data_IF_231625446520
#
_entry.id   IF_231625446520
#
_cell.length_a   1.000
_cell.length_b   1.000
_cell.length_c   1.000
_cell.angle_alpha   90.00
_cell.angle_beta   90.00
_cell.angle_gamma   90.00
#
_symmetry.space_group_name_H-M   'P 1'
#
loop_
_entity.id
_entity.type
_entity.pdbx_description
1 polymer ?
#
# COMPACT_ATOMS: atom_id res chain seq x y z
N UNK A 1 12.27 22.57 -18.45
CA UNK A 1 11.82 23.47 -17.06
C UNK A 1 11.63 21.24 -16.51
N UNK A 2 10.99 20.34 -16.62
CA UNK A 2 10.57 19.04 -16.20
C UNK A 2 12.06 18.27 -15.57
N UNK A 3 13.27 18.30 -16.65
CA UNK A 3 14.23 17.84 -15.93
C UNK A 3 14.77 18.61 -15.19
N UNK A 4 15.04 19.91 -14.86
CA UNK A 4 15.49 20.92 -13.81
C UNK A 4 14.57 20.54 -12.12
N UNK A 5 13.37 20.33 -12.55
CA UNK A 5 11.84 19.66 -11.49
C UNK A 5 12.61 18.78 -10.70
N UNK A 6 12.75 17.30 -11.40
CA UNK A 6 13.29 16.19 -11.53
C UNK A 6 14.94 16.13 -10.47
N UNK A 7 15.53 16.65 -11.09
CA UNK A 7 16.86 17.28 -10.02
C UNK A 7 16.83 17.86 -8.55
N UNK A 8 16.00 18.67 -8.86
CA UNK A 8 15.11 19.73 -7.83
C UNK A 8 15.61 18.60 -6.77
N UNK A 9 14.12 17.87 -6.64
CA UNK A 9 13.24 16.68 -6.05
C UNK A 9 14.69 15.64 -5.51
N UNK A 10 15.03 15.35 -6.52
CA UNK A 10 15.86 14.46 -5.98
C UNK A 10 17.16 14.83 -5.08
N UNK A 11 17.55 15.92 -4.98
CA UNK A 11 18.34 16.59 -4.18
C UNK A 11 17.58 16.58 -2.59
N UNK A 12 16.44 17.09 -2.68
CA UNK A 12 15.75 16.73 -1.44
C UNK A 12 15.46 16.07 -1.14
N UNK A 13 15.15 14.68 -1.84
CA UNK A 13 15.24 13.34 -1.19
C UNK A 13 16.18 12.78 -0.67
N UNK A 14 17.29 12.76 -1.22
CA UNK A 14 18.42 12.54 -0.31
C UNK A 14 18.56 13.46 0.20
N UNK A 15 18.69 14.62 0.74
CA UNK A 15 18.78 15.43 2.08
C UNK A 15 18.47 14.41 3.29
N UNK A 16 16.88 14.25 2.91
CA UNK A 16 15.71 13.49 4.09
C UNK A 16 16.43 12.03 4.21
N UNK A 17 16.88 11.43 2.93
CA UNK A 17 17.25 9.96 3.53
C UNK A 17 18.53 9.77 3.88
N UNK A 18 19.30 11.11 4.01
CA UNK A 18 21.12 10.96 4.52
C UNK A 18 21.14 11.93 5.78
N UNK A 19 20.14 12.11 6.08
CA UNK A 19 20.13 13.48 7.41
C UNK A 19 19.19 12.74 8.63
N UNK A 20 18.06 12.19 7.78
CA UNK A 20 16.87 11.90 8.82
C UNK A 20 16.21 10.35 8.61
N UNK A 21 17.56 9.71 7.87
CA UNK A 21 17.11 8.28 7.45
C UNK A 21 16.26 8.01 6.90
N UNK A 22 15.35 8.47 5.96
CA UNK A 22 14.43 8.26 5.14
C UNK A 22 14.74 7.13 4.25
N UNK A 23 14.01 6.12 4.40
CA UNK A 23 13.98 4.84 3.18
C UNK A 23 12.83 4.32 3.22
N UNK A 24 13.46 3.74 1.39
CA UNK A 24 11.95 2.62 0.71
C UNK A 24 11.48 1.94 2.05
N UNK A 25 10.55 1.22 1.73
CA UNK A 25 9.69 2.10 0.96
C UNK A 25 8.67 3.38 1.62
N UNK A 26 8.79 4.54 1.01
CA UNK A 26 8.10 5.55 1.56
C UNK A 26 7.06 5.53 1.34
N UNK A 27 6.23 6.19 2.81
CA UNK A 27 5.08 6.69 3.29
C UNK A 27 4.33 7.95 3.24
N UNK A 28 3.74 8.35 2.83
CA UNK A 28 2.82 9.18 2.48
C UNK A 28 1.90 9.42 2.95
N UNK A 29 1.61 10.27 4.23
CA UNK A 29 0.39 10.70 4.73
C UNK A 29 -0.19 11.77 3.85
N UNK A 30 -1.71 11.43 3.35
CA UNK A 30 -2.43 12.71 2.73
C UNK A 30 -3.64 12.57 3.56
N UNK A 31 -4.33 13.67 3.56
CA UNK A 31 -4.99 14.79 4.16
C UNK A 31 -6.21 14.53 3.28
N UNK A 32 -7.42 15.17 3.57
CA UNK A 32 -8.72 14.82 2.82
C UNK A 32 -8.89 15.49 1.54
N UNK A 33 -8.37 16.80 2.06
CA UNK A 33 -7.99 18.05 0.33
C UNK A 33 -7.21 17.18 -0.36
N UNK A 34 -6.34 16.45 0.09
CA UNK A 34 -5.28 15.77 -1.17
C UNK A 34 -6.43 14.47 -1.94
N UNK A 35 -7.15 13.79 -0.85
CA UNK A 35 -7.92 13.32 -1.83
C UNK A 35 -9.16 13.71 -2.39
N UNK A 36 -9.98 14.43 -2.21
CA UNK A 36 -11.16 15.47 -2.76
C UNK A 36 -10.46 16.22 -4.20
N UNK A 37 -8.75 16.60 -3.87
CA UNK A 37 -8.35 17.09 -5.26
C UNK A 37 -8.25 16.64 -6.52
N UNK A 38 -7.66 15.01 -6.19
CA UNK A 38 -7.14 14.11 -7.13
C UNK A 38 -8.65 13.51 -7.62
N UNK A 39 -9.83 13.11 -6.69
CA UNK A 39 -11.11 13.26 -7.57
C UNK A 39 -11.40 14.02 -8.14
N UNK A 40 -11.45 15.46 -8.01
CA UNK A 40 -12.21 16.31 -8.79
C UNK A 40 -11.45 16.48 -10.28
N UNK A 41 -10.10 17.08 -10.20
CA UNK A 41 -9.30 16.48 -11.44
C UNK A 41 -9.37 15.05 -12.47
N UNK A 42 -9.43 14.33 -11.72
CA UNK A 42 -9.55 12.48 -12.07
C UNK A 42 -8.03 12.65 -12.50
N UNK A 43 -7.11 12.51 -11.72
CA UNK A 43 -6.00 12.67 -11.22
C UNK A 43 -5.58 11.26 -10.83
N UNK A 44 -6.59 10.19 -10.43
CA UNK A 44 -6.19 8.97 -10.42
C UNK A 44 -5.51 8.03 -11.47
N UNK A 45 -4.60 6.87 -11.59
CA UNK A 45 -3.90 6.86 -9.91
C UNK A 45 -2.79 7.71 -10.22
N UNK A 46 -2.49 8.03 -8.91
CA UNK A 46 -1.37 8.80 -8.36
C UNK A 46 -0.20 7.91 -7.71
N UNK A 47 0.02 6.89 -8.26
CA UNK A 47 0.98 6.24 -7.88
C UNK A 47 2.67 6.35 -8.67
N UNK A 48 2.16 6.21 -9.62
CA UNK A 48 3.38 6.95 -11.25
C UNK A 48 3.70 8.28 -10.80
N UNK A 49 2.87 9.31 -10.65
CA UNK A 49 2.91 10.54 -10.26
C UNK A 49 4.06 10.84 -8.57
N UNK A 50 3.70 10.44 -7.74
CA UNK A 50 4.16 9.96 -6.42
C UNK A 50 5.88 9.56 -6.45
N UNK A 51 5.75 8.23 -7.50
CA UNK A 51 6.53 7.13 -7.88
C UNK A 51 8.01 8.36 -8.01
N UNK A 52 7.58 9.34 -9.19
CA UNK A 52 8.92 10.07 -10.24
C UNK A 52 9.00 11.20 -8.87
N UNK A 53 7.85 12.08 -8.05
CA UNK A 53 8.17 12.92 -7.38
C UNK A 53 9.22 12.55 -6.06
N UNK A 54 9.03 11.66 -5.80
CA UNK A 54 10.37 10.58 -4.57
C UNK A 54 11.08 9.87 -4.92
N UNK A 55 11.45 9.51 -6.82
CA UNK A 55 12.79 9.00 -7.19
C UNK A 55 12.85 7.63 -6.64
N UNK A 56 11.80 6.96 -6.28
CA UNK A 56 11.04 5.89 -5.66
C UNK A 56 11.57 5.06 -6.51
N UNK A 57 11.64 3.62 -5.85
CA UNK A 57 11.79 2.16 -6.98
C UNK A 57 10.50 2.01 -7.41
N UNK A 58 9.48 2.03 -6.26
CA UNK A 58 8.16 1.62 -6.32
C UNK A 58 7.35 2.25 -5.06
N UNK A 59 5.97 2.47 -6.05
CA UNK A 59 4.68 3.31 -5.50
C UNK A 59 5.04 3.16 -4.07
N UNK A 60 4.75 4.61 -3.37
CA UNK A 60 4.46 4.68 -1.68
C UNK A 60 3.02 4.25 -1.52
N UNK A 61 2.88 3.40 -0.86
CA UNK A 61 1.68 3.39 0.16
C UNK A 61 1.30 4.66 0.66
N UNK A 62 -0.09 4.90 0.24
CA UNK A 62 -0.64 5.82 0.41
C UNK A 62 -1.56 5.87 2.09
N UNK A 63 -1.21 6.89 3.42
CA UNK A 63 -1.71 6.72 4.02
C UNK A 63 -2.52 7.72 4.69
N UNK A 64 -3.79 7.34 5.41
CA UNK A 64 -4.57 9.06 6.07
C UNK A 64 -4.76 8.18 7.23
N UNK A 65 -5.21 9.47 8.17
CA UNK A 65 -5.32 9.71 9.96
C UNK A 65 -6.74 9.36 10.20
N UNK A 66 -7.29 8.81 11.12
CA UNK A 66 -8.31 9.18 11.86
C UNK A 66 -9.20 9.87 11.50
N UNK A 67 -8.54 11.16 12.26
CA UNK A 67 -9.20 12.56 12.20
C UNK A 67 -9.61 13.30 11.34
N UNK A 68 -8.44 12.88 9.61
CA UNK A 68 -8.80 13.37 8.08
C UNK A 68 -10.35 12.58 8.33
N UNK A 69 -10.32 11.22 8.31
CA UNK A 69 -11.35 10.82 7.74
C UNK A 69 -12.67 10.80 8.86
N UNK A 70 -12.98 11.55 9.75
CA UNK A 70 -14.03 12.16 10.52
C UNK A 70 -13.98 13.20 10.00
N UNK A 71 -13.13 14.64 9.74
CA UNK A 71 -13.24 15.36 9.37
C UNK A 71 -14.13 15.59 7.91
N UNK A 72 -13.79 14.63 7.11
CA UNK A 72 -14.74 14.28 5.37
C UNK A 72 -15.84 14.05 6.14
N UNK A 73 -16.12 13.03 6.84
CA UNK A 73 -17.58 12.88 7.25
C UNK A 73 -18.32 14.09 7.39
N UNK A 74 -17.62 15.15 8.46
CA UNK A 74 -18.34 16.28 9.16
C UNK A 74 -18.68 17.44 7.72
N UNK A 75 -17.93 17.08 6.71
CA UNK A 75 -17.99 17.63 5.34
C UNK A 75 -19.41 17.62 4.50
N UNK A 76 -19.90 16.67 5.12
CA UNK A 76 -20.89 15.95 4.41
C UNK A 76 -21.16 15.56 3.00
N UNK A 77 -22.17 15.57 2.14
CA UNK A 77 -22.47 15.26 1.07
C UNK A 77 -21.44 15.74 -0.16
N UNK A 78 -21.29 16.99 0.06
CA UNK A 78 -20.37 17.29 -1.15
C UNK A 78 -18.73 17.25 -0.85
N UNK A 79 -18.07 16.19 -0.02
CA UNK A 79 -17.18 15.20 0.21
C UNK A 79 -17.12 13.91 0.46
N UNK A 80 -18.30 13.50 -0.11
CA UNK A 80 -18.64 11.72 0.49
C UNK A 80 -18.05 10.86 -0.67
N UNK A 81 -17.46 11.52 -2.04
CA UNK A 81 -16.86 10.54 -2.66
C UNK A 81 -15.48 10.44 -1.67
N UNK A 82 -14.80 11.53 -1.88
CA UNK A 82 -13.53 12.03 -0.67
C UNK A 82 -13.52 11.29 0.70
N UNK A 83 -14.76 10.95 1.15
CA UNK A 83 -14.99 10.51 2.73
C UNK A 83 -14.49 8.87 2.21
N UNK A 84 -15.32 7.86 1.01
CA UNK A 84 -15.11 6.46 0.69
C UNK A 84 -13.71 6.71 0.44
N UNK A 85 -13.38 7.16 -0.38
CA UNK A 85 -11.75 7.19 -1.03
C UNK A 85 -11.05 7.14 0.50
N UNK A 86 -11.17 7.71 1.01
CA UNK A 86 -10.30 7.96 2.72
C UNK A 86 -10.29 7.15 3.51
N UNK A 87 -11.58 6.44 3.49
CA UNK A 87 -12.07 5.51 4.34
C UNK A 87 -11.16 3.87 3.61
N UNK A 88 -11.16 4.17 2.92
CA UNK A 88 -10.47 2.87 1.76
C UNK A 88 -8.94 2.74 1.95
N UNK A 89 -8.32 3.80 1.63
CA UNK A 89 -7.11 3.99 2.33
C UNK A 89 -6.29 4.33 3.65
N UNK A 90 -7.45 4.79 4.28
CA UNK A 90 -7.42 4.16 6.08
C UNK A 90 -7.17 2.17 6.24
N UNK A 91 -8.02 1.69 5.64
CA UNK A 91 -8.56 0.18 5.90
C UNK A 91 -7.33 -0.48 5.05
N UNK A 92 -6.85 0.03 4.05
CA UNK A 92 -5.73 -0.52 2.91
C UNK A 92 -4.46 -1.12 3.37
N UNK A 93 -4.08 -0.26 4.83
CA UNK A 93 -3.24 -0.75 5.68
C UNK A 93 -3.02 -2.05 6.67
N UNK A 94 -4.45 -2.56 6.49
CA UNK A 94 -4.40 -4.19 7.23
C UNK A 94 -4.92 -5.22 5.87
N UNK A 95 -4.79 -4.62 4.90
CA UNK A 95 -5.32 -5.70 3.74
C UNK A 95 -4.05 -6.16 3.46
N UNK A 96 -2.39 -5.63 2.92
CA UNK A 96 -1.60 -5.67 2.49
C UNK A 96 -0.70 -7.38 3.37
N UNK A 97 -1.15 -7.06 4.80
CA UNK A 97 -0.96 -8.40 5.61
C UNK A 97 -1.46 -9.79 5.14
N UNK A 98 -3.22 -9.45 4.76
CA UNK A 98 -3.99 -10.29 4.40
C UNK A 98 -3.76 -10.99 2.95
N UNK A 99 -3.07 -10.44 2.26
CA UNK A 99 -2.53 -10.69 0.69
C UNK A 99 -1.51 -11.27 1.11
N UNK A 100 -0.34 -11.18 1.84
CA UNK A 100 0.74 -11.68 1.85
C UNK A 100 0.07 -13.19 2.91
N UNK A 101 -0.80 -13.09 3.34
CA UNK A 101 -0.95 -14.30 4.35
C UNK A 101 -1.66 -15.19 3.37
N UNK A 102 -2.67 -15.28 2.70
CA UNK A 102 -2.68 -15.58 1.40
C UNK A 102 -1.96 -15.66 0.01
N UNK A 103 -1.20 -15.04 -0.39
CA UNK A 103 -0.21 -15.63 -1.03
C UNK A 103 0.95 -16.76 -0.27
N UNK A 104 1.42 -16.38 0.81
CA UNK A 104 1.95 -17.32 1.84
C UNK A 104 1.88 -18.57 1.72
N UNK A 105 0.22 -18.93 1.91
CA UNK A 105 -0.35 -20.03 2.09
C UNK A 105 -0.59 -20.51 0.99
N UNK A 106 -0.90 -20.06 -0.29
CA UNK A 106 -1.06 -20.65 -1.68
C UNK A 106 0.37 -21.34 -2.02
N UNK A 107 1.17 -20.31 -2.02
CA UNK A 107 2.97 -21.01 -2.03
C UNK A 107 3.05 -22.07 -1.37
N UNK A 108 2.64 -22.21 -0.13
CA UNK A 108 3.08 -23.15 0.83
C UNK A 108 2.49 -24.51 0.25
N UNK A 109 0.83 -24.54 -0.35
CA UNK A 109 -0.10 -25.42 -0.74
C UNK A 109 0.67 -25.86 -1.61
N UNK A 110 1.01 -25.29 -2.84
CA UNK A 110 1.50 -25.45 -3.74
C UNK A 110 2.86 -26.67 -3.97
N UNK A 111 3.46 -26.10 -3.04
CA UNK A 111 5.11 -26.42 -2.72
C UNK A 111 4.99 -28.47 -1.94
N UNK A 112 3.71 -28.28 -1.46
CA UNK A 112 3.36 -29.03 -0.61
C UNK A 112 2.38 -30.14 -1.33
N UNK A 113 2.29 -29.57 -2.57
CA UNK A 113 1.52 -30.97 -3.25
C UNK A 113 2.38 -31.50 -4.11
N UNK A 114 3.67 -30.83 -4.74
CA UNK A 114 4.61 -31.09 -5.50
C UNK A 114 6.35 -31.92 -4.70
N UNK A 115 6.01 -31.83 -3.58
CA UNK A 115 6.59 -32.65 -2.63
C UNK A 115 6.07 -33.93 -2.28
N UNK A 116 4.59 -34.22 -2.50
CA UNK A 116 4.33 -35.75 -2.46
C UNK A 116 4.90 -36.77 -3.68
N UNK A 117 5.99 -37.09 -3.03
CA UNK A 117 6.87 -37.82 -3.68
C UNK A 117 6.65 -38.53 -2.45
N UNK A 118 5.72 -39.98 -3.03
CA UNK A 118 5.92 -41.43 -2.16
C UNK A 118 6.00 -41.19 -1.26
N UNK A 119 5.50 -41.94 0.05
CA UNK A 119 5.64 -43.15 0.79
C UNK A 119 3.99 -44.08 1.00
N UNK A 120 4.14 -44.83 0.99
CA UNK A 120 2.87 -45.70 0.94
C UNK A 120 2.26 -45.63 2.19
N UNK A 121 0.42 -45.90 1.81
CA UNK A 121 -0.67 -46.65 3.04
C UNK A 121 0.07 -47.70 3.47
N UNK A 122 0.25 -47.36 5.11
CA UNK A 122 0.20 -48.55 6.11
C UNK A 122 -1.15 -49.02 6.54
N UNK A 123 -1.59 -50.08 6.08
CA UNK A 123 -2.91 -49.85 7.09
C UNK A 123 -2.47 -50.70 8.97
N UNK A 124 -3.07 -49.76 9.75
CA UNK A 124 -3.16 -50.10 11.14
C UNK A 124 -3.96 -51.34 11.10
N UNK A 125 -3.16 -52.63 12.21
CA UNK A 125 -3.87 -53.69 12.88
C UNK A 125 -3.52 -53.76 14.38
N UNK A 126 -4.35 -54.33 15.16
CA UNK A 126 -4.98 -55.10 16.24
C UNK A 126 -4.90 -54.04 17.48
N UNK A 127 -5.96 -54.12 18.31
CA UNK A 127 -6.21 -54.65 19.57
C UNK A 127 -5.64 -53.75 20.46
N UNK A 128 -6.74 -53.11 21.44
CA UNK A 128 -7.05 -54.17 22.79
C UNK A 128 -8.68 -53.49 22.96
#
# INVERSE_FOLDING_TARGET
>A
MRVKRRSRHRKVVKFYSTCFGFREPYKVLIDGTFVHHLLVHQLLPADDALRELLSASRAPPLLTSKCVVAELRRLGKSHSEAFDAAQLVATARSLSLLLFHSLIHFSLFHSLTTLNIYLPFYPWPYMH
#
